data_IF_011515336829
#
_entry.id   IF_011515336829
#
_cell.length_a   1.000
_cell.length_b   1.000
_cell.length_c   1.000
_cell.angle_alpha   90.00
_cell.angle_beta   90.00
_cell.angle_gamma   90.00
#
_symmetry.space_group_name_H-M   'P 1'
#
loop_
_entity.id
_entity.type
_entity.pdbx_description
1 polymer ?
#
# COMPACT_ATOMS: atom_id res chain seq x y z
N UNK A 1 40.13 3.02 -16.33
CA UNK A 1 38.97 3.27 -16.11
C UNK A 1 38.23 1.91 -15.76
N UNK A 2 38.04 1.85 -14.00
CA UNK A 2 38.01 0.64 -13.63
C UNK A 2 36.20 0.45 -13.71
N UNK A 3 36.26 -1.04 -13.87
CA UNK A 3 34.85 -1.52 -14.69
C UNK A 3 33.82 -1.07 -14.13
N UNK A 4 32.52 -0.58 -14.18
CA UNK A 4 31.51 -0.65 -14.01
C UNK A 4 31.12 -1.74 -12.74
N UNK A 5 31.07 -1.46 -11.16
CA UNK A 5 30.91 -2.43 -10.40
C UNK A 5 29.27 -2.57 -10.51
N UNK A 6 28.47 -3.75 -11.64
CA UNK A 6 27.51 -4.64 -11.66
C UNK A 6 27.04 -4.79 -10.27
N UNK A 7 25.60 -5.02 -10.07
CA UNK A 7 24.57 -5.53 -9.44
C UNK A 7 24.67 -7.06 -10.14
N UNK A 8 25.13 -7.97 -9.91
CA UNK A 8 24.75 -9.26 -10.20
C UNK A 8 25.22 -10.13 -9.00
N UNK A 9 24.79 -11.25 -9.74
CA UNK A 9 24.08 -13.07 -8.78
C UNK A 9 25.27 -12.89 -7.81
N UNK A 10 26.71 -12.67 -8.07
CA UNK A 10 28.13 -12.75 -7.51
C UNK A 10 27.98 -12.02 -6.21
N UNK A 11 27.38 -10.83 -6.21
CA UNK A 11 27.56 -9.75 -5.55
C UNK A 11 26.49 -9.98 -4.44
N UNK A 12 25.55 -10.64 -5.51
CA UNK A 12 23.83 -10.80 -4.30
C UNK A 12 24.34 -12.19 -3.05
N UNK A 13 24.77 -13.03 -3.79
CA UNK A 13 25.32 -14.27 -2.87
C UNK A 13 26.12 -13.57 -1.85
N UNK A 14 27.60 -13.06 -2.01
CA UNK A 14 28.28 -12.53 -1.23
C UNK A 14 27.61 -11.66 -0.07
N UNK A 15 26.53 -10.62 -0.56
CA UNK A 15 25.73 -9.85 0.22
C UNK A 15 25.41 -10.91 1.38
N UNK A 16 24.50 -11.37 0.99
CA UNK A 16 23.31 -12.37 1.49
C UNK A 16 24.12 -13.62 2.48
N UNK A 17 25.08 -13.67 2.58
CA UNK A 17 26.25 -14.85 3.37
C UNK A 17 26.98 -13.28 4.30
N UNK A 18 27.07 -12.12 4.15
CA UNK A 18 27.28 -11.12 4.99
C UNK A 18 26.22 -10.44 5.76
N UNK A 19 25.11 -10.75 5.70
CA UNK A 19 24.13 -9.65 5.99
C UNK A 19 23.78 -9.96 7.51
N UNK A 20 24.02 -11.19 8.13
CA UNK A 20 23.98 -11.16 9.69
C UNK A 20 25.09 -10.37 10.32
N UNK A 21 25.98 -9.81 9.75
CA UNK A 21 27.55 -9.12 9.86
C UNK A 21 27.01 -7.60 9.81
N UNK A 22 26.14 -7.25 8.66
CA UNK A 22 26.21 -6.05 8.07
C UNK A 22 24.84 -5.06 9.22
N UNK A 23 24.98 -3.97 9.16
CA UNK A 23 23.81 -2.96 9.78
C UNK A 23 23.34 -2.39 8.04
N UNK A 24 22.56 -1.95 8.06
CA UNK A 24 21.06 -1.41 7.11
C UNK A 24 22.06 -0.12 6.35
N UNK A 25 23.06 0.48 6.84
CA UNK A 25 23.60 1.53 6.17
C UNK A 25 24.63 1.22 5.56
N UNK A 26 25.13 -0.09 5.69
CA UNK A 26 26.65 -0.64 5.16
C UNK A 26 26.02 -1.05 4.40
N UNK A 27 25.05 -2.18 4.11
CA UNK A 27 23.83 -2.55 2.82
C UNK A 27 23.61 -1.63 2.08
N UNK A 28 22.93 -0.32 2.25
CA UNK A 28 22.77 0.72 1.86
C UNK A 28 23.57 1.62 0.71
N UNK A 29 24.84 1.25 1.78
CA UNK A 29 26.39 1.98 0.95
C UNK A 29 26.71 1.29 -0.22
N UNK A 30 26.86 -0.65 0.17
CA UNK A 30 27.20 -1.30 -1.23
C UNK A 30 26.06 -1.10 -2.27
N UNK A 31 25.27 -0.98 -2.08
CA UNK A 31 23.89 -1.20 -2.99
C UNK A 31 24.30 0.22 -4.27
N UNK A 32 24.07 1.01 -2.60
CA UNK A 32 23.60 2.39 -3.67
C UNK A 32 25.08 2.80 -4.41
N UNK A 33 26.63 2.75 -4.04
CA UNK A 33 27.59 2.72 -5.26
C UNK A 33 27.76 1.95 -6.47
N UNK A 34 27.24 0.92 -6.58
CA UNK A 34 26.68 0.02 -7.73
C UNK A 34 25.18 1.18 -8.26
N UNK A 35 24.16 1.57 -7.74
CA UNK A 35 23.25 2.27 -8.44
C UNK A 35 23.74 3.69 -8.83
N UNK A 36 24.63 4.14 -8.81
CA UNK A 36 25.21 5.77 -9.10
C UNK A 36 25.21 5.82 -10.60
N UNK A 37 23.98 7.24 -10.96
CA UNK A 37 23.85 6.80 -12.60
C UNK A 37 22.57 6.44 -13.21
N UNK A 38 22.17 5.51 -12.66
CA UNK A 38 21.25 5.06 -13.06
C UNK A 38 19.58 6.04 -12.85
N UNK A 39 19.29 5.97 -13.96
CA UNK A 39 17.39 6.68 -13.92
C UNK A 39 16.51 5.43 -13.29
N UNK A 40 16.18 6.43 -12.23
CA UNK A 40 14.84 5.05 -11.70
C UNK A 40 13.34 5.80 -12.78
N UNK A 41 12.80 4.98 -12.68
CA UNK A 41 11.60 5.44 -13.77
C UNK A 41 10.20 5.41 -12.53
N UNK A 42 9.26 6.50 -12.56
CA UNK A 42 8.10 6.43 -11.92
C UNK A 42 6.44 6.23 -11.94
N UNK A 43 5.57 5.34 -11.49
CA UNK A 43 4.87 5.35 -11.78
C UNK A 43 4.11 6.59 -11.66
N UNK A 44 3.34 7.15 -12.40
CA UNK A 44 1.80 8.58 -12.24
C UNK A 44 1.18 8.11 -11.40
N UNK A 45 0.70 8.79 -10.26
CA UNK A 45 -0.48 8.53 -9.17
C UNK A 45 -1.27 9.74 -9.20
N UNK A 46 -2.15 9.74 -10.13
CA UNK A 46 -3.48 10.67 -10.04
C UNK A 46 -3.44 11.59 -7.98
N UNK A 47 -3.45 12.79 -8.21
CA UNK A 47 -4.26 13.67 -7.26
C UNK A 47 -5.93 12.77 -7.27
N UNK A 48 -6.29 12.75 -6.18
CA UNK A 48 -7.46 12.12 -5.42
C UNK A 48 -7.72 10.68 -5.60
N UNK A 49 -6.33 10.28 -5.92
CA UNK A 49 -6.30 8.36 -5.68
C UNK A 49 -6.54 7.96 -4.27
N UNK A 50 -7.20 7.18 -4.07
CA UNK A 50 -7.76 6.52 -2.70
C UNK A 50 -6.91 5.65 -2.94
N UNK A 51 -6.43 5.46 -1.32
CA UNK A 51 -4.86 4.09 -0.11
C UNK A 51 -5.86 3.92 0.52
N UNK A 52 -6.16 2.26 1.05
CA UNK A 52 -6.36 1.82 1.66
C UNK A 52 -5.64 0.90 2.84
N UNK A 53 -5.84 1.12 4.16
CA UNK A 53 -4.94 0.61 5.53
C UNK A 53 -5.85 -0.12 6.29
N UNK A 54 -5.40 -1.01 6.72
CA UNK A 54 -6.21 -1.91 7.72
C UNK A 54 -5.31 -2.04 8.78
N UNK A 55 -5.91 -2.21 10.42
CA UNK A 55 -5.55 -2.17 11.45
C UNK A 55 -6.29 -3.31 12.22
N UNK A 56 -6.17 -4.19 12.50
CA UNK A 56 -6.09 -5.05 13.50
C UNK A 56 -6.59 -4.48 15.22
N UNK A 57 -7.55 -4.94 15.31
CA UNK A 57 -8.06 -4.40 17.02
C UNK A 57 -7.37 -5.62 17.77
N UNK A 58 -6.50 -5.18 18.55
CA UNK A 58 -6.62 -5.89 19.79
C UNK A 58 -7.64 -5.91 21.08
N UNK A 59 -8.42 -6.80 21.31
CA UNK A 59 -9.07 -6.86 22.16
C UNK A 59 -10.58 -6.54 21.63
N UNK A 60 -11.54 -6.08 22.66
CA UNK A 60 -13.14 -5.86 22.20
C UNK A 60 -13.18 -4.75 21.56
N UNK A 61 -13.65 -4.25 20.53
CA UNK A 61 -14.00 -3.08 19.67
C UNK A 61 -14.94 -2.20 20.90
N UNK A 62 -14.26 -1.09 21.18
CA UNK A 62 -15.26 0.35 21.69
C UNK A 62 -15.73 1.41 20.86
N UNK A 63 -16.90 1.40 20.43
CA UNK A 63 -17.56 2.76 19.64
C UNK A 63 -17.01 4.06 20.38
N UNK A 64 -16.66 4.19 21.70
CA UNK A 64 -16.28 4.71 22.30
C UNK A 64 -15.20 5.65 22.54
N UNK A 65 -14.02 4.55 22.45
CA UNK A 65 -12.70 4.63 22.73
C UNK A 65 -11.99 5.27 22.23
N UNK A 66 -12.14 6.60 21.46
CA UNK A 66 -11.49 7.87 20.69
C UNK A 66 -10.62 7.12 20.22
N UNK A 67 -11.20 6.07 19.13
CA UNK A 67 -9.92 5.93 17.46
C UNK A 67 -10.44 7.49 16.88
N UNK A 68 -8.83 7.65 16.41
CA UNK A 68 -9.40 8.84 15.41
C UNK A 68 -8.16 8.48 14.40
N UNK A 69 -8.04 9.46 13.20
CA UNK A 69 -6.84 8.64 12.21
C UNK A 69 -5.89 8.93 11.93
N UNK A 70 -5.20 9.38 13.20
CA UNK A 70 -4.43 9.37 13.79
C UNK A 70 -3.60 8.15 14.24
N UNK A 71 -4.61 7.37 15.05
CA UNK A 71 -4.82 5.58 15.61
C UNK A 71 -4.20 4.75 14.50
N UNK A 72 -5.32 5.12 13.14
CA UNK A 72 -5.13 4.43 11.76
C UNK A 72 -3.94 4.75 10.90
N UNK A 73 -3.07 5.68 11.16
CA UNK A 73 -2.07 6.08 10.65
C UNK A 73 -0.76 5.36 10.34
N UNK A 74 0.47 5.51 10.68
CA UNK A 74 1.11 4.95 11.22
C UNK A 74 2.30 4.88 12.52
N UNK A 75 2.79 3.87 13.00
CA UNK A 75 3.04 4.07 14.29
C UNK A 75 3.62 5.45 14.70
N UNK A 76 3.86 5.75 15.94
CA UNK A 76 5.03 6.56 16.35
C UNK A 76 6.23 5.88 16.49
N UNK A 77 7.48 6.65 16.55
CA UNK A 77 8.71 6.63 16.52
C UNK A 77 8.94 5.14 17.35
N UNK A 78 8.91 5.61 18.69
CA UNK A 78 9.29 4.73 19.73
C UNK A 78 8.77 3.49 19.25
N UNK A 79 7.71 2.78 18.94
CA UNK A 79 6.58 1.50 19.03
C UNK A 79 7.06 1.22 17.44
N UNK A 80 7.36 1.87 16.48
CA UNK A 80 7.75 1.30 14.90
C UNK A 80 8.36 0.39 14.98
N UNK A 81 7.76 -0.90 14.40
CA UNK A 81 8.94 -2.43 14.04
C UNK A 81 9.27 -1.82 12.79
N UNK A 82 10.64 -2.58 12.52
CA UNK A 82 11.01 -2.90 11.39
C UNK A 82 10.47 -3.53 10.55
N UNK A 83 10.01 -3.27 9.20
CA UNK A 83 9.27 -4.02 7.79
C UNK A 83 10.16 -3.73 6.78
N UNK A 84 9.28 -3.80 5.76
CA UNK A 84 9.83 -4.42 4.63
C UNK A 84 11.02 -3.12 3.48
N UNK A 85 9.98 -2.04 4.19
CA UNK A 85 10.65 -0.87 3.67
C UNK A 85 10.84 0.55 4.79
N UNK A 86 10.84 0.07 6.22
CA UNK A 86 11.78 1.09 7.14
C UNK A 86 12.20 0.05 8.12
N UNK A 87 13.23 0.77 8.80
CA UNK A 87 13.90 0.00 9.49
C UNK A 87 13.16 0.19 11.00
N UNK A 88 13.87 -0.07 12.34
CA UNK A 88 12.72 0.04 13.40
C UNK A 88 12.93 1.49 13.87
N UNK A 89 12.18 1.97 14.36
CA UNK A 89 12.09 3.46 14.79
C UNK A 89 11.91 4.46 13.96
N UNK A 90 11.38 4.25 12.84
CA UNK A 90 11.58 4.66 11.96
C UNK A 90 10.00 4.71 11.13
N UNK A 91 9.08 5.50 10.90
CA UNK A 91 7.42 5.29 10.66
C UNK A 91 7.35 5.45 9.37
N UNK A 92 6.89 4.39 8.65
CA UNK A 92 6.37 4.54 7.57
C UNK A 92 4.51 4.48 7.03
N UNK A 93 3.93 4.84 6.41
CA UNK A 93 2.65 4.44 6.17
C UNK A 93 2.31 3.35 5.33
N UNK A 94 2.24 2.07 5.48
CA UNK A 94 1.52 0.89 4.80
C UNK A 94 0.36 0.80 4.64
N UNK A 95 -0.02 0.64 2.92
CA UNK A 95 -1.18 0.49 2.65
C UNK A 95 -1.22 0.10 1.29
N UNK A 96 -2.48 -0.50 0.91
CA UNK A 96 -2.88 -0.61 -0.51
C UNK A 96 -3.48 0.19 -1.29
N UNK A 97 -3.58 0.09 -2.53
CA UNK A 97 -4.17 1.01 -3.95
C UNK A 97 -5.46 0.29 -3.61
N UNK A 98 -5.90 -0.43 -3.14
CA UNK A 98 -7.60 -1.30 -3.16
C UNK A 98 -7.34 -2.40 -1.96
N UNK A 99 -8.70 -2.73 -1.66
CA UNK A 99 -9.32 -3.33 0.12
C UNK A 99 -8.08 -4.93 -0.05
N UNK A 100 -8.18 -5.39 -1.12
CA UNK A 100 -7.78 -6.66 -1.45
C UNK A 100 -6.73 -7.10 -0.90
N UNK A 101 -5.61 -6.61 -0.80
CA UNK A 101 -4.25 -7.19 -0.15
C UNK A 101 -4.38 -7.11 1.19
N UNK A 102 -5.09 -6.01 1.71
CA UNK A 102 -5.67 -5.62 3.31
C UNK A 102 -5.15 -7.13 4.35
N UNK A 103 -6.01 -7.89 3.77
CA UNK A 103 -5.97 -9.13 4.90
C UNK A 103 -5.13 -9.70 5.07
N UNK A 104 -4.32 -10.06 3.27
CA UNK A 104 -3.74 -11.34 3.04
C UNK A 104 -2.06 -10.77 3.96
N UNK A 105 -2.09 -9.19 3.71
CA UNK A 105 -0.71 -8.81 4.51
C UNK A 105 -0.66 -8.72 5.93
N UNK A 106 -2.04 -9.01 6.73
CA UNK A 106 -2.25 -9.19 8.06
C UNK A 106 -2.50 -10.88 8.61
N UNK A 107 -2.64 -10.98 7.31
CA UNK A 107 -2.23 -12.85 7.87
C UNK A 107 -3.44 -13.27 9.18
N UNK A 108 -4.77 -12.44 8.60
CA UNK A 108 -6.04 -12.48 9.19
C UNK A 108 -6.64 -13.67 9.14
N UNK A 109 -7.40 -13.69 10.59
CA UNK A 109 -7.42 -15.37 10.60
C UNK A 109 -9.37 -15.32 11.15
N UNK A 110 -9.97 -16.25 10.87
CA UNK A 110 -11.47 -16.33 11.03
C UNK A 110 -11.65 -15.77 12.68
N UNK A 111 -12.87 -14.84 12.48
CA UNK A 111 -13.20 -14.02 13.79
C UNK A 111 -12.26 -13.09 14.24
N UNK A 112 -11.02 -13.12 13.53
CA UNK A 112 -10.33 -11.37 14.25
C UNK A 112 -11.39 -10.58 13.22
N UNK A 113 -11.01 -9.04 14.13
CA UNK A 113 -11.73 -7.84 13.77
C UNK A 113 -10.54 -6.88 13.45
N UNK A 114 -10.55 -5.99 12.21
CA UNK A 114 -10.09 -5.19 11.35
C UNK A 114 -10.61 -3.85 11.51
N UNK A 115 -10.33 -2.75 11.49
CA UNK A 115 -10.40 -1.25 11.06
C UNK A 115 -10.31 -1.08 9.86
N UNK A 116 -10.59 -0.56 8.64
CA UNK A 116 -10.03 -0.51 7.27
C UNK A 116 -9.91 1.23 7.62
N UNK A 117 -9.03 1.69 7.13
CA UNK A 117 -9.23 3.45 6.55
C UNK A 117 -9.05 3.73 4.99
N UNK A 118 -10.16 4.67 4.84
CA UNK A 118 -9.65 5.17 3.56
C UNK A 118 -9.62 6.52 3.72
N UNK A 119 -8.40 6.60 2.39
CA UNK A 119 -7.47 7.84 1.99
C UNK A 119 -7.52 8.29 0.90
N UNK A 120 -7.47 9.70 0.90
CA UNK A 120 -7.35 10.28 -0.34
C UNK A 120 -5.99 11.25 -0.29
N UNK A 121 -5.87 11.06 -1.67
CA UNK A 121 -4.23 11.86 -1.64
C UNK A 121 -5.14 12.81 -2.36
N UNK A 122 -4.54 14.29 -1.73
CA UNK A 122 -4.71 15.63 -2.18
C UNK A 122 -3.92 16.19 -3.26
N UNK A 123 -2.61 15.26 -3.41
CA UNK A 123 -2.01 16.08 -4.78
C UNK A 123 -1.36 14.70 -5.29
N UNK A 124 -0.61 14.67 -6.47
CA UNK A 124 0.22 13.75 -7.08
C UNK A 124 1.44 13.31 -6.33
N UNK A 125 1.79 12.39 -5.82
CA UNK A 125 3.15 12.19 -5.41
C UNK A 125 4.29 11.81 -6.66
N UNK A 126 5.30 12.05 -6.31
CA UNK A 126 6.65 11.09 -6.37
C UNK A 126 6.53 9.41 -5.91
N UNK A 127 6.62 8.96 -6.76
CA UNK A 127 6.49 7.57 -5.93
C UNK A 127 7.53 6.64 -6.77
N UNK A 128 8.81 5.96 -5.81
CA UNK A 128 9.32 5.17 -6.39
C UNK A 128 8.76 3.71 -6.79
N UNK A 129 9.29 2.61 -7.21
CA UNK A 129 8.45 1.08 -7.67
C UNK A 129 9.69 0.24 -7.47
N UNK A 130 9.09 -0.60 -6.47
CA UNK A 130 9.60 -1.79 -6.78
C UNK A 130 9.19 -3.18 -6.90
N UNK A 131 9.87 -4.06 -7.20
CA UNK A 131 9.25 -5.20 -7.27
C UNK A 131 8.23 -5.69 -8.62
N UNK A 132 8.38 -4.56 -9.61
CA UNK A 132 7.74 -4.63 -10.91
C UNK A 132 8.10 -5.34 -12.34
N UNK A 133 8.98 -6.71 -11.70
CA UNK A 133 9.68 -7.42 -13.06
C UNK A 133 8.82 -8.25 -13.27
N UNK A 134 9.10 -9.06 -14.25
CA UNK A 134 8.60 -9.93 -14.83
C UNK A 134 8.76 -11.20 -14.53
N UNK A 135 10.13 -11.36 -14.10
CA UNK A 135 10.32 -12.59 -13.35
C UNK A 135 9.79 -12.74 -11.75
N UNK A 136 9.66 -11.28 -11.37
CA UNK A 136 9.06 -11.30 -9.57
C UNK A 136 7.63 -12.09 -9.56
N UNK A 137 6.86 -11.13 -10.80
CA UNK A 137 5.24 -11.81 -11.25
C UNK A 137 5.44 -13.13 -11.17
N UNK A 138 6.20 -14.05 -12.14
CA UNK A 138 6.60 -15.37 -12.56
C UNK A 138 6.58 -16.23 -11.44
N UNK A 139 7.18 -15.87 -10.99
CA UNK A 139 8.22 -16.47 -9.31
C UNK A 139 6.66 -16.39 -8.21
N UNK A 140 6.54 -15.09 -8.07
CA UNK A 140 4.86 -15.33 -7.30
C UNK A 140 4.09 -16.00 -7.70
N UNK A 141 4.07 -16.25 -8.57
CA UNK A 141 2.13 -17.02 -9.78
C UNK A 141 1.29 -16.16 -9.88
N UNK A 142 1.69 -14.63 -10.19
CA UNK A 142 1.03 -14.29 -10.52
C UNK A 142 -0.40 -14.18 -11.45
N UNK A 143 -1.44 -13.86 -11.05
CA UNK A 143 -2.51 -14.28 -12.37
C UNK A 143 -2.96 -12.71 -13.44
N UNK A 144 -2.30 -11.70 -12.93
CA UNK A 144 -1.70 -10.56 -13.90
C UNK A 144 -0.52 -10.17 -14.35
N UNK A 145 -0.24 -9.48 -15.47
CA UNK A 145 0.74 -9.36 -15.68
C UNK A 145 1.99 -7.86 -14.90
N UNK A 146 2.88 -8.03 -14.76
CA UNK A 146 3.53 -6.79 -14.33
C UNK A 146 3.26 -5.42 -15.23
N UNK A 147 2.65 -4.50 -14.69
CA UNK A 147 2.46 -2.94 -14.99
C UNK A 147 3.82 -2.26 -15.74
N UNK A 148 3.26 -2.33 -17.21
CA UNK A 148 4.62 -1.64 -18.16
C UNK A 148 4.77 0.04 -17.88
N UNK A 149 5.06 0.35 -16.49
CA UNK A 149 5.28 1.74 -16.13
C UNK A 149 6.56 2.06 -16.59
N UNK A 150 7.62 1.29 -16.99
CA UNK A 150 8.84 1.25 -17.28
C UNK A 150 9.02 0.90 -18.86
N UNK A 151 8.14 0.72 -19.88
CA UNK A 151 8.66 0.90 -21.51
C UNK A 151 8.48 2.06 -21.81
N UNK A 152 8.23 3.09 -21.92
CA UNK A 152 8.56 4.50 -22.27
C UNK A 152 9.78 5.02 -22.29
N UNK A 153 10.83 4.72 -22.85
CA UNK A 153 11.71 5.85 -23.08
C UNK A 153 11.81 6.20 -24.08
N UNK A 154 12.02 7.38 -24.00
CA UNK A 154 12.68 8.36 -25.65
C UNK A 154 13.32 7.51 -26.42
N UNK A 155 13.36 7.04 -27.57
CA UNK A 155 14.00 5.84 -28.22
C UNK A 155 15.60 6.49 -28.24
N UNK A 156 16.09 7.46 -28.29
CA UNK A 156 17.91 8.29 -27.86
C UNK A 156 18.24 7.54 -26.60
N UNK A 157 17.65 6.45 -26.13
CA UNK A 157 18.45 6.31 -25.05
C UNK A 157 18.46 4.82 -24.68
N UNK A 158 19.21 4.14 -25.62
CA UNK A 158 19.07 2.43 -25.41
C UNK A 158 19.52 1.80 -23.94
N UNK A 159 18.42 1.61 -22.93
CA UNK A 159 18.14 0.55 -21.45
C UNK A 159 19.81 -0.03 -22.21
N UNK A 160 20.63 -0.28 -21.29
CA UNK A 160 21.63 -1.19 -21.01
C UNK A 160 21.33 -2.75 -20.49
N UNK A 161 21.50 -3.57 -21.06
CA UNK A 161 21.10 -5.22 -20.62
C UNK A 161 21.78 -5.01 -18.88
N UNK A 162 22.44 -3.96 -18.79
CA UNK A 162 23.13 -4.31 -17.37
C UNK A 162 21.29 -3.77 -16.34
N UNK A 163 21.42 -2.63 -17.13
CA UNK A 163 20.55 -1.86 -16.13
C UNK A 163 18.81 -3.19 -16.43
N UNK A 164 18.36 -3.36 -16.73
CA UNK A 164 17.53 -4.67 -16.87
C UNK A 164 17.80 -5.52 -15.85
N UNK A 165 18.90 -6.11 -15.74
CA UNK A 165 19.64 -7.17 -14.96
C UNK A 165 19.55 -6.50 -13.19
N UNK A 166 20.04 -5.56 -13.43
CA UNK A 166 19.97 -4.84 -11.50
C UNK A 166 18.81 -4.55 -11.15
N UNK A 167 17.93 -4.28 -11.81
CA UNK A 167 16.40 -3.94 -11.63
C UNK A 167 15.73 -4.99 -11.21
N UNK A 168 16.18 -6.36 -11.96
CA UNK A 168 15.23 -7.56 -11.80
C UNK A 168 15.89 -8.04 -10.74
N UNK A 169 17.37 -8.20 -9.74
CA UNK A 169 18.11 -8.43 -9.00
C UNK A 169 17.43 -7.76 -8.31
N UNK A 170 17.70 -6.44 -8.10
CA UNK A 170 16.61 -5.89 -6.51
C UNK A 170 15.26 -6.03 -6.44
N UNK A 171 14.57 -6.06 -7.34
CA UNK A 171 13.19 -6.40 -7.74
C UNK A 171 13.19 -7.98 -6.81
N UNK A 172 13.57 -9.15 -7.55
CA UNK A 172 13.44 -10.13 -6.43
C UNK A 172 14.08 -10.63 -5.23
N UNK A 173 15.00 -9.60 -4.97
CA UNK A 173 15.32 -9.04 -3.61
C UNK A 173 14.49 -8.60 -2.42
N UNK A 174 14.02 -7.55 -3.14
CA UNK A 174 13.14 -6.63 -2.58
C UNK A 174 11.16 -7.57 -2.64
N UNK A 175 11.30 -8.55 -2.94
CA UNK A 175 10.04 -9.48 -2.89
C UNK A 175 10.25 -10.93 -2.59
N UNK A 176 11.41 -11.05 -1.83
CA UNK A 176 11.53 -12.34 -1.24
C UNK A 176 10.29 -12.71 0.01
N UNK A 177 10.25 -13.62 0.26
CA UNK A 177 8.79 -14.03 1.69
C UNK A 177 9.78 -13.61 2.88
N UNK A 178 9.99 -12.84 3.64
CA UNK A 178 10.64 -13.09 4.82
C UNK A 178 9.44 -13.43 5.98
N UNK A 179 10.30 -15.11 6.46
CA UNK A 179 9.62 -15.18 7.72
C UNK A 179 9.36 -14.67 9.13
N UNK A 180 8.50 -14.72 10.36
CA UNK A 180 8.73 -13.95 11.23
C UNK A 180 9.98 -13.81 11.91
N UNK A 181 10.76 -15.24 11.64
CA UNK A 181 11.94 -15.48 12.87
C UNK A 181 13.09 -14.53 11.44
N UNK A 182 12.88 -14.09 11.01
CA UNK A 182 13.93 -13.81 9.78
C UNK A 182 14.31 -12.31 9.69
N UNK A 183 14.06 -11.99 10.44
CA UNK A 183 14.02 -10.09 11.32
C UNK A 183 15.21 -9.43 10.14
N UNK A 184 16.81 -10.37 10.23
CA UNK A 184 17.61 -9.84 9.50
C UNK A 184 17.63 -9.58 8.25
N UNK A 185 16.47 -10.56 7.19
CA UNK A 185 15.97 -10.48 5.76
C UNK A 185 15.24 -8.98 5.78
N UNK A 186 14.95 -8.00 6.83
CA UNK A 186 14.28 -6.86 6.92
C UNK A 186 15.49 -5.92 6.59
N UNK A 187 16.59 -5.90 6.60
CA UNK A 187 17.69 -5.50 6.56
C UNK A 187 18.14 -4.87 5.36
N UNK A 188 17.96 -6.07 4.65
CA UNK A 188 18.23 -5.87 2.89
C UNK A 188 16.91 -4.80 2.57
N UNK A 189 15.48 -5.73 2.44
CA UNK A 189 15.02 -4.66 1.75
C UNK A 189 14.89 -3.09 2.47
N UNK A 190 14.76 -2.83 3.60
CA UNK A 190 14.84 -2.11 3.92
C UNK A 190 16.05 -1.23 3.42
N UNK A 191 17.20 -1.46 3.45
CA UNK A 191 18.45 -0.87 3.09
C UNK A 191 18.02 -0.62 1.25
N UNK A 192 17.83 -1.53 0.37
CA UNK A 192 17.31 -1.33 -0.97
C UNK A 192 15.96 -0.31 -0.95
N UNK A 193 14.85 -0.66 0.26
CA UNK A 193 13.66 0.93 0.11
C UNK A 193 14.54 2.46 0.04
N UNK A 194 15.40 2.34 1.15
CA UNK A 194 15.94 3.77 1.63
C UNK A 194 16.63 4.29 0.50
N UNK A 195 17.44 3.02 -0.55
CA UNK A 195 17.94 4.34 -1.69
C UNK A 195 16.69 4.70 -2.68
N UNK A 196 15.51 4.03 -2.57
CA UNK A 196 14.56 4.66 -3.21
C UNK A 196 13.79 5.67 -2.54
N UNK A 197 14.12 6.13 -1.94
CA UNK A 197 13.79 7.35 -0.34
C UNK A 197 14.72 8.36 -0.61
N UNK A 198 16.20 8.64 -1.21
CA UNK A 198 16.74 9.35 -1.29
C UNK A 198 16.14 10.73 -2.15
N UNK A 199 16.95 11.58 -1.92
CA UNK A 199 16.48 12.92 -2.31
C UNK A 199 16.79 12.70 -4.04
N UNK A 200 15.96 13.49 -4.73
CA UNK A 200 16.56 13.61 -6.06
C UNK A 200 17.56 14.61 -6.69
N UNK A 201 17.68 14.03 -8.00
CA UNK A 201 18.68 15.38 -8.10
C UNK A 201 18.30 16.80 -8.10
N UNK A 202 19.01 17.79 -7.80
CA UNK A 202 18.65 19.06 -7.41
C UNK A 202 18.15 19.33 -5.88
N UNK A 203 17.37 18.30 -5.50
CA UNK A 203 17.74 18.16 -4.00
C UNK A 203 16.19 18.72 -3.68
N UNK A 204 15.50 19.62 -4.18
CA UNK A 204 14.31 20.60 -3.73
C UNK A 204 13.15 19.30 -3.98
N UNK A 205 12.85 17.99 -4.82
CA UNK A 205 12.40 17.44 -4.72
C UNK A 205 12.44 15.72 -4.14
N UNK A 206 11.52 14.94 -3.54
CA UNK A 206 11.83 14.04 -2.37
C UNK A 206 10.69 12.63 -3.19
N UNK A 207 10.98 11.75 -2.85
CA UNK A 207 9.79 10.17 -2.83
C UNK A 207 9.15 10.49 -2.13
N UNK A 208 8.12 10.69 -1.84
CA UNK A 208 6.60 10.60 -1.08
C UNK A 208 6.73 9.30 -0.55
N UNK A 209 7.30 8.28 -1.33
CA UNK A 209 6.80 6.85 -1.04
C UNK A 209 7.47 5.54 -1.94
N UNK A 210 7.17 4.27 -2.02
CA UNK A 210 7.61 3.40 -2.87
C UNK A 210 5.88 2.58 -2.68
N UNK A 211 5.89 2.55 -4.36
CA UNK A 211 4.42 1.45 -4.14
C UNK A 211 5.49 0.07 -4.82
N UNK A 212 4.88 -1.12 -4.44
CA UNK A 212 4.93 -2.73 -4.62
C UNK A 212 3.87 -3.53 -4.77
N UNK A 213 4.33 -4.68 -5.10
CA UNK A 213 3.55 -5.58 -5.17
C UNK A 213 3.06 -6.18 -4.02
N UNK A 214 1.84 -6.51 -3.69
CA UNK A 214 1.91 -7.64 -2.45
C UNK A 214 2.50 -8.67 -2.70
N UNK A 215 3.81 -9.23 -1.73
CA UNK A 215 3.62 -11.07 -1.65
C UNK A 215 2.82 -11.68 -1.02
N UNK A 216 2.02 -11.23 -0.35
CA UNK A 216 1.19 -11.84 0.73
C UNK A 216 0.14 -12.37 -0.71
N UNK A 217 -0.34 -11.35 -1.39
CA UNK A 217 -1.58 -12.00 -2.50
C UNK A 217 -0.50 -12.05 -3.66
N UNK A 218 0.27 -12.56 -4.00
CA UNK A 218 1.26 -13.48 -5.29
C UNK A 218 1.33 -12.57 -6.09
N UNK A 219 1.80 -11.14 -5.98
CA UNK A 219 1.57 -10.15 -6.99
C UNK A 219 0.12 -9.41 -7.92
N UNK A 220 -0.82 -9.81 -6.95
CA UNK A 220 -2.25 -9.96 -7.21
C UNK A 220 -2.99 -8.17 -6.76
N UNK A 221 -2.12 -7.83 -6.19
CA UNK A 221 -2.70 -6.32 -5.80
C UNK A 221 -1.33 -5.63 -5.46
N UNK A 222 -1.31 -4.13 -5.40
CA UNK A 222 -0.55 -3.48 -4.88
C UNK A 222 -0.41 -2.60 -3.45
N UNK A 223 0.69 -3.05 -2.82
CA UNK A 223 1.05 -1.70 -1.60
C UNK A 223 1.58 -1.17 -2.02
N UNK A 224 0.97 0.37 -1.27
CA UNK A 224 2.22 1.07 -1.03
C UNK A 224 2.67 1.82 0.14
N UNK A 225 3.77 2.70 0.56
CA UNK A 225 4.44 2.86 1.65
C UNK A 225 4.96 4.42 1.29
N UNK A 226 4.16 5.01 2.24
CA UNK A 226 4.28 6.55 2.21
C UNK A 226 4.61 7.01 3.32
N UNK A 227 5.88 8.28 2.90
CA UNK A 227 6.57 8.57 4.22
C UNK A 227 5.80 9.82 4.97
N UNK A 228 6.15 9.53 6.54
CA UNK A 228 5.27 10.67 7.21
C UNK A 228 4.93 12.22 6.86
N UNK A 229 5.75 12.60 6.10
CA UNK A 229 6.25 13.95 5.64
C UNK A 229 4.82 14.06 4.62
N UNK A 230 4.46 12.97 3.80
CA UNK A 230 3.48 12.79 2.47
C UNK A 230 2.24 13.04 3.30
N UNK A 231 2.03 11.27 4.33
CA UNK A 231 1.02 11.56 5.05
C UNK A 231 0.55 12.53 5.41
N UNK A 232 1.12 12.89 6.75
CA UNK A 232 0.41 14.07 7.25
C UNK A 232 0.14 15.38 6.78
N UNK A 233 0.60 15.88 5.42
CA UNK A 233 0.40 17.04 4.71
C UNK A 233 -0.97 16.82 3.68
N UNK A 234 -0.66 15.16 2.87
CA UNK A 234 -1.06 15.57 1.78
C UNK A 234 -2.14 14.07 1.86
N UNK A 235 -2.50 13.54 2.91
CA UNK A 235 -3.42 12.30 2.62
C UNK A 235 -4.97 13.04 3.67
N UNK A 236 -5.78 13.24 3.06
CA UNK A 236 -6.77 12.99 3.94
C UNK A 236 -8.17 11.62 4.65
N UNK A 237 -7.98 11.62 5.75
CA UNK A 237 -9.13 10.38 6.17
C UNK A 237 -10.15 10.68 5.78
N UNK A 238 -11.20 9.50 4.70
CA UNK A 238 -12.41 9.56 4.37
C UNK A 238 -13.69 9.26 5.03
N UNK A 239 -13.30 7.84 5.20
CA UNK A 239 -13.84 6.99 5.97
C UNK A 239 -13.06 5.72 6.70
N UNK A 240 -13.80 5.47 7.24
CA UNK A 240 -13.75 3.92 8.29
C UNK A 240 -14.66 2.84 8.37
N UNK A 241 -13.85 1.89 8.64
CA UNK A 241 -15.08 0.38 8.44
C UNK A 241 -14.61 -0.22 9.68
N UNK A 242 -15.46 -0.89 10.54
CA UNK A 242 -15.33 -1.86 11.43
C UNK A 242 -15.78 -3.49 10.86
N UNK A 243 -14.71 -4.07 10.30
CA UNK A 243 -14.90 -5.06 9.94
C UNK A 243 -14.92 -6.66 11.33
N UNK A 244 -15.76 -7.76 10.62
CA UNK A 244 -14.85 -9.23 11.30
C UNK A 244 -15.05 -9.68 9.92
N UNK A 245 -13.74 -10.74 10.25
CA UNK A 245 -13.52 -11.60 9.53
C UNK A 245 -14.57 -13.03 9.53
N UNK A 246 -15.65 -13.39 8.92
CA UNK A 246 -16.20 -14.22 9.08
C UNK A 246 -15.46 -16.10 8.47
N UNK A 247 -14.74 -15.80 7.14
CA UNK A 247 -14.37 -16.90 6.58
C UNK A 247 -13.27 -16.87 6.04
N UNK A 248 -12.09 -17.30 5.63
CA UNK A 248 -10.87 -17.26 4.70
C UNK A 248 -10.39 -18.60 4.16
N UNK A 249 -10.28 -19.05 2.74
CA UNK A 249 -10.18 -20.38 1.96
C UNK A 249 -8.67 -20.62 1.50
N UNK A 250 -8.17 -18.83 1.84
CA UNK A 250 -6.97 -18.71 1.45
C UNK A 250 -6.80 -17.99 0.37
N UNK A 251 -7.54 -17.55 -0.28
CA UNK A 251 -7.35 -16.70 -1.45
C UNK A 251 -8.82 -15.99 -1.66
N UNK A 252 -9.16 -15.80 -0.54
CA UNK A 252 -10.10 -14.82 -0.60
C UNK A 252 -10.50 -14.92 1.02
N UNK A 253 -11.29 -13.69 1.22
CA UNK A 253 -12.13 -13.68 2.80
C UNK A 253 -13.26 -13.25 2.53
N UNK A 254 -14.43 -14.22 3.43
CA UNK A 254 -15.82 -13.43 3.63
C UNK A 254 -15.51 -12.58 5.26
N UNK A 255 -16.19 -11.13 4.82
CA UNK A 255 -16.49 -10.70 5.76
C UNK A 255 -17.76 -9.95 6.28
N UNK A 256 -18.08 -9.74 7.08
CA UNK A 256 -19.25 -8.74 7.76
C UNK A 256 -18.60 -7.47 8.37
N UNK A 257 -18.95 -6.47 7.40
CA UNK A 257 -19.38 -4.97 7.99
C UNK A 257 -19.88 -4.91 9.08
N UNK A 258 -19.52 -4.29 10.49
CA UNK A 258 -19.97 -4.31 11.52
C UNK A 258 -20.68 -2.50 12.30
N UNK A 259 -19.23 -2.07 11.79
CA UNK A 259 -19.85 -0.59 11.63
C UNK A 259 -18.74 0.39 10.73
N UNK A 260 -19.30 1.48 10.35
CA UNK A 260 -18.71 3.02 10.02
C UNK A 260 -18.45 3.65 10.67
N UNK A 261 -17.55 4.54 10.02
CA UNK A 261 -17.19 6.16 10.28
C UNK A 261 -16.68 6.66 9.48
N UNK A 262 -17.68 8.11 9.14
CA UNK A 262 -17.60 8.63 7.83
C UNK A 262 -17.20 10.86 8.42
N UNK A 263 -17.63 10.83 9.66
CA UNK A 263 -17.51 11.63 10.80
C UNK A 263 -16.39 11.84 11.44
N UNK A 264 -15.49 13.04 11.81
CA UNK A 264 -15.34 12.92 13.15
C UNK A 264 -15.57 13.91 14.21
N UNK A 265 -15.79 13.55 15.53
CA UNK A 265 -16.56 14.41 16.44
C UNK A 265 -15.75 15.61 16.91
N UNK A 266 -15.94 16.46 17.57
CA UNK A 266 -15.51 17.71 18.16
C UNK A 266 -14.42 17.68 18.56
N UNK A 267 -13.49 16.52 19.07
CA UNK A 267 -12.37 15.98 19.75
C UNK A 267 -11.37 15.26 18.38
N UNK A 268 -11.81 15.34 17.14
CA UNK A 268 -11.07 14.84 16.07
C UNK A 268 -11.11 13.02 16.39
N UNK A 269 -12.23 12.29 16.89
CA UNK A 269 -12.30 11.43 17.01
C UNK A 269 -13.29 10.15 16.26
N UNK A 270 -13.25 8.94 15.35
CA UNK A 270 -14.53 8.65 14.85
C UNK A 270 -15.48 8.36 15.42
N UNK A 271 -16.46 9.24 14.79
CA UNK A 271 -18.08 9.16 14.76
C UNK A 271 -18.34 7.97 14.39
N UNK A 272 -18.13 7.07 15.48
CA UNK A 272 -19.10 5.56 14.27
C UNK A 272 -20.86 6.12 14.89
N UNK A 273 -21.06 5.20 13.34
CA UNK A 273 -22.90 5.17 13.17
C UNK A 273 -23.51 4.17 14.17
N UNK A 274 -22.85 3.17 14.80
CA UNK A 274 -23.56 2.37 15.13
C UNK A 274 -24.22 0.78 14.44
N UNK A 275 -24.00 1.15 13.35
CA UNK A 275 -24.47 -0.01 12.41
C UNK A 275 -23.78 0.37 10.84
N UNK A 276 -23.82 -0.75 10.85
CA UNK A 276 -23.38 -1.36 9.30
C UNK A 276 -24.33 -0.93 8.04
N UNK A 277 -24.08 -0.61 7.22
CA UNK A 277 -24.71 -0.30 5.35
C UNK A 277 -25.61 0.86 5.99
N UNK A 278 -26.35 1.28 4.66
CA UNK A 278 -26.80 2.51 4.52
C UNK A 278 -28.35 2.80 5.25
N UNK A 279 -28.49 3.85 5.80
CA UNK A 279 -29.34 4.39 5.79
C UNK A 279 -30.08 5.46 4.82
N UNK A 280 -31.64 5.11 4.73
CA UNK A 280 -32.25 6.12 3.79
C UNK A 280 -32.46 7.48 4.45
N UNK A 281 -32.02 8.46 3.81
CA UNK A 281 -31.83 9.81 4.90
C UNK A 281 -33.30 10.05 5.13
N UNK A 282 -33.52 11.10 5.75
CA UNK A 282 -34.64 11.54 6.32
C UNK A 282 -35.36 12.15 5.55
N UNK A 283 -36.77 11.88 5.60
CA UNK A 283 -37.44 12.84 3.85
C UNK A 283 -37.60 12.10 2.51
N UNK A 284 -36.76 10.91 2.07
CA UNK A 284 -37.08 10.22 0.98
C UNK A 284 -38.41 8.95 0.97
N UNK A 285 -39.11 9.15 0.46
CA UNK A 285 -40.30 7.93 0.70
C UNK A 285 -40.24 7.47 -0.20
N UNK A 286 -39.62 7.04 -1.21
CA UNK A 286 -39.11 5.98 -2.65
C UNK A 286 -38.41 6.59 -2.84
N UNK A 287 -37.40 5.36 -3.54
CA UNK A 287 -36.20 5.20 -4.25
C UNK A 287 -35.89 3.91 -4.75
N UNK A 288 -34.95 3.82 -6.11
CA UNK A 288 -34.28 2.77 -6.25
C UNK A 288 -33.00 2.91 -5.98
N UNK A 289 -31.99 1.92 -6.15
CA UNK A 289 -30.42 1.65 -5.62
C UNK A 289 -30.35 1.42 -7.31
N UNK A 290 -28.90 2.04 -7.73
CA UNK A 290 -28.59 1.75 -9.15
C UNK A 290 -26.68 1.20 -9.16
N UNK A 291 -26.07 0.34 -9.12
CA UNK A 291 -24.92 -0.08 -9.21
C UNK A 291 -24.14 0.83 -10.03
N UNK A 292 -23.63 1.75 -9.69
CA UNK A 292 -22.33 2.89 -10.44
C UNK A 292 -21.24 2.13 -10.47
N UNK A 293 -20.48 2.46 -11.51
CA UNK A 293 -19.09 1.73 -11.87
C UNK A 293 -18.29 3.21 -10.98
N UNK A 294 -16.86 2.24 -10.24
CA UNK A 294 -15.73 3.00 -9.77
C UNK A 294 -16.56 3.00 -8.01
N UNK A 295 -15.18 4.01 -7.63
CA UNK A 295 -15.28 4.05 -6.04
C UNK A 295 -16.35 5.73 -5.68
N UNK A 296 -17.17 5.20 -4.65
CA UNK A 296 -18.22 6.57 -4.03
C UNK A 296 -16.89 7.45 -3.75
N UNK A 297 -17.46 8.41 -3.30
CA UNK A 297 -17.27 10.26 -3.13
C UNK A 297 -15.87 9.97 -1.41
N UNK A 298 -16.24 8.62 -0.93
CA UNK A 298 -15.15 8.61 -0.09
C UNK A 298 -14.68 7.24 -0.13
N UNK A 299 -14.25 6.95 -1.33
CA UNK A 299 -13.68 6.09 -1.79
C UNK A 299 -13.62 4.69 -1.76
N UNK A 300 -15.08 4.53 -0.85
CA UNK A 300 -15.62 3.29 -0.93
C UNK A 300 -15.86 2.33 -2.45
N UNK A 301 -16.37 1.18 -2.10
CA UNK A 301 -16.53 0.50 -3.13
C UNK A 301 -16.62 -1.12 -2.47
N UNK A 302 -17.33 -1.96 -3.66
CA UNK A 302 -18.03 -3.30 -3.65
C UNK A 302 -17.63 -3.74 -5.35
N UNK A 303 -17.32 -5.41 -5.14
CA UNK A 303 -17.31 -6.44 -6.50
C UNK A 303 -18.82 -6.37 -7.10
N UNK A 304 -18.91 -5.56 -8.09
CA UNK A 304 -20.43 -6.34 -8.42
C UNK A 304 -20.38 -7.53 -9.87
N UNK A 305 -20.84 -7.65 -10.07
CA UNK A 305 -20.84 -8.81 -11.19
C UNK A 305 -19.90 -8.84 -12.42
N UNK A 306 -19.19 -10.06 -12.43
CA UNK A 306 -18.02 -9.71 -13.18
C UNK A 306 -16.69 -9.35 -12.88
N UNK A 307 -16.26 -9.06 -11.08
CA UNK A 307 -15.71 -8.30 -10.66
C UNK A 307 -15.24 -6.87 -10.72
N UNK A 308 -16.77 -6.30 -11.69
CA UNK A 308 -16.54 -4.86 -11.81
C UNK A 308 -16.77 -3.98 -10.16
N UNK A 309 -15.77 -3.03 -10.32
CA UNK A 309 -15.46 -2.28 -9.34
C UNK A 309 -16.60 -1.20 -9.13
N UNK A 310 -17.43 -1.34 -8.45
CA UNK A 310 -18.87 -0.03 -8.19
C UNK A 310 -19.42 0.15 -6.83
N UNK A 311 -20.25 0.64 -6.35
CA UNK A 311 -20.92 1.14 -5.60
C UNK A 311 -22.44 1.20 -5.53
N UNK A 312 -23.35 1.47 -4.53
CA UNK A 312 -24.53 1.46 -5.16
C UNK A 312 -24.83 3.06 -4.52
N UNK A 313 -25.88 3.54 -5.42
CA UNK A 313 -26.42 4.58 -5.06
C UNK A 313 -27.87 4.43 -5.13
N UNK A 314 -28.87 5.24 -4.19
CA UNK A 314 -30.11 5.33 -4.08
C UNK A 314 -30.48 6.71 -4.96
N UNK A 315 -31.28 6.80 -5.60
CA UNK A 315 -31.53 7.77 -6.03
C UNK A 315 -33.37 7.68 -6.02
N UNK A 316 -33.47 8.98 -5.15
CA UNK A 316 -34.56 9.81 -4.85
C UNK A 316 -36.03 10.26 -5.64
N UNK A 317 -36.77 8.97 -6.19
CA UNK A 317 -37.51 9.43 -7.49
C UNK A 317 -38.52 10.43 -7.03
N UNK A 318 -38.68 11.35 -5.98
CA UNK A 318 -39.17 12.45 -6.14
C UNK A 318 -38.68 13.42 -6.47
N UNK A 319 -37.16 13.57 -5.85
CA UNK A 319 -36.39 15.11 -6.28
C UNK A 319 -35.15 14.74 -7.25
N UNK A 320 -35.24 12.86 -7.23
CA UNK A 320 -33.65 12.87 -8.80
C UNK A 320 -32.43 12.89 -7.68
N UNK A 321 -32.50 13.54 -6.66
CA UNK A 321 -31.31 13.15 -5.88
C UNK A 321 -30.32 11.91 -5.25
N UNK A 322 -29.13 12.19 -5.47
CA UNK A 322 -28.52 10.58 -5.16
C UNK A 322 -27.58 10.49 -4.47
N UNK A 323 -27.62 9.53 -3.58
CA UNK A 323 -26.67 9.60 -2.05
C UNK A 323 -25.97 7.92 -2.29
N UNK A 324 -24.83 8.10 -1.96
CA UNK A 324 -23.54 6.95 -1.86
C UNK A 324 -24.43 5.85 -0.62
N UNK A 325 -24.39 4.59 -0.94
CA UNK A 325 -24.79 3.67 -0.02
C UNK A 325 -24.01 3.56 1.04
#
# INVERSE_FOLDING_TARGET
MDSPTIIDRAFVGDLRNRLSLLDIDQIKKEISERMRGRTIRVPQIPADTFVYRARKLEGSFSSTEGIGPGHLSYPPAPICPAGRLNRKGFPIFYAATSKSPLLFELGAQPAEHFIFSIWQMQISPIISCLGYTHSVFTSLGSKREAPQWLSSRPEDEAATSNDFMTEDILSELFSEKVLSYENDKYKLTAAIAEIHYELLEGGAKQFAGVIYPSVAMWANGDNIALRPWFVDKHLQWKKSIHIKVDSSDGKSFEITELDSARDLDGSGKLQWAGYSGFRVPPGISSGHCVFTEGRDELGDYIYGKDNVVGHWVLIDEKTGRRFAV
#
